data_IF_065506006034
#
_entry.id   IF_065506006034
#
_cell.length_a   1.000
_cell.length_b   1.000
_cell.length_c   1.000
_cell.angle_alpha   90.00
_cell.angle_beta   90.00
_cell.angle_gamma   90.00
#
_symmetry.space_group_name_H-M   'P 1'
#
loop_
_entity.id
_entity.type
_entity.pdbx_description
1 polymer ?
#
# COMPACT_ATOMS: atom_id res chain seq x y z
N UNK A 1 -20.57 26.41 -10.27
CA UNK A 1 -19.56 26.30 -9.71
C UNK A 1 -20.29 25.44 -8.36
N UNK A 2 -19.60 24.20 -7.92
CA UNK A 2 -20.37 23.53 -6.43
C UNK A 2 -19.39 23.96 -5.63
N UNK A 3 -19.26 24.20 -5.24
CA UNK A 3 -18.72 24.69 -3.73
C UNK A 3 -19.04 23.40 -2.94
N UNK A 4 -17.62 22.76 -2.92
CA UNK A 4 -18.08 21.27 -1.96
C UNK A 4 -17.38 22.32 -0.70
N UNK A 5 -18.53 22.56 0.21
CA UNK A 5 -18.72 21.96 1.80
C UNK A 5 -17.91 21.54 2.07
N UNK A 6 -16.85 21.94 3.13
CA UNK A 6 -16.25 21.23 3.94
C UNK A 6 -17.27 20.44 4.55
N UNK A 7 -17.23 19.41 5.30
CA UNK A 7 -18.13 18.59 5.76
C UNK A 7 -17.82 19.14 7.64
N UNK A 8 -16.50 18.85 7.93
CA UNK A 8 -15.85 19.70 9.50
C UNK A 8 -15.97 21.03 9.14
N UNK A 9 -16.57 21.81 10.30
CA UNK A 9 -16.76 22.87 10.72
C UNK A 9 -15.47 23.95 10.40
N UNK A 10 -14.29 23.97 10.25
CA UNK A 10 -12.92 24.51 10.57
C UNK A 10 -12.12 23.83 8.98
N UNK A 11 -13.00 23.28 8.07
CA UNK A 11 -12.02 22.50 6.95
C UNK A 11 -10.98 21.94 7.03
N UNK A 12 -10.41 21.66 8.49
CA UNK A 12 -9.38 20.91 8.86
C UNK A 12 -9.88 19.52 8.49
N UNK A 13 -8.83 18.64 8.09
CA UNK A 13 -9.33 16.90 8.22
C UNK A 13 -9.12 16.63 9.97
N UNK A 14 -10.00 16.14 10.46
CA UNK A 14 -9.77 15.58 12.12
C UNK A 14 -8.79 14.00 12.14
N UNK A 15 -8.16 14.28 13.03
CA UNK A 15 -7.25 12.94 13.25
C UNK A 15 -7.88 11.90 13.60
N UNK A 16 -9.41 12.34 14.09
CA UNK A 16 -10.13 11.43 14.45
C UNK A 16 -11.70 11.41 14.27
N UNK A 17 -12.69 10.38 13.64
CA UNK A 17 -13.59 10.54 13.21
C UNK A 17 -14.59 10.73 14.62
N UNK A 18 -15.84 11.34 14.82
CA UNK A 18 -16.59 11.87 15.91
C UNK A 18 -17.34 10.11 16.79
N UNK A 19 -16.69 9.20 15.91
CA UNK A 19 -17.32 7.62 16.48
C UNK A 19 -15.79 7.50 16.91
N UNK A 20 -14.96 7.73 17.06
CA UNK A 20 -13.72 7.36 17.38
C UNK A 20 -12.63 6.65 16.74
N UNK A 21 -13.06 6.36 15.20
CA UNK A 21 -12.17 6.20 14.45
C UNK A 21 -10.98 6.71 13.90
N UNK A 22 -9.80 6.32 13.59
CA UNK A 22 -8.88 7.01 12.52
C UNK A 22 -9.60 7.26 11.53
N UNK A 23 -8.90 8.94 11.20
CA UNK A 23 -10.10 9.08 10.16
C UNK A 23 -9.35 8.91 8.88
N UNK A 24 -7.84 9.00 8.69
CA UNK A 24 -6.88 7.75 7.75
C UNK A 24 -7.29 6.59 7.93
N UNK A 25 -7.32 5.83 6.57
CA UNK A 25 -7.75 4.39 7.00
C UNK A 25 -6.13 3.90 6.74
N UNK A 26 -5.67 2.91 7.70
CA UNK A 26 -4.28 2.44 8.14
C UNK A 26 -3.41 1.85 6.76
N UNK A 27 -4.60 1.53 5.29
CA UNK A 27 -4.01 1.68 4.13
C UNK A 27 -3.33 2.34 3.87
N UNK A 28 -4.13 3.50 3.84
CA UNK A 28 -3.89 4.86 2.92
C UNK A 28 -2.39 5.44 3.47
N UNK A 29 -2.51 5.45 4.99
CA UNK A 29 -0.97 5.86 5.57
C UNK A 29 0.50 5.10 5.02
N UNK A 30 0.17 3.95 3.94
CA UNK A 30 1.63 3.81 3.74
C UNK A 30 1.78 4.27 2.07
N UNK A 31 0.47 4.68 1.75
CA UNK A 31 0.22 4.76 0.16
C UNK A 31 0.41 6.37 -0.02
N UNK A 32 -0.11 7.11 0.97
CA UNK A 32 -0.21 8.81 1.42
C UNK A 32 1.46 9.16 1.02
N UNK A 33 1.54 9.78 0.18
CA UNK A 33 2.54 10.96 -0.47
C UNK A 33 3.81 9.83 -1.11
N UNK A 34 4.96 10.71 -1.42
CA UNK A 34 5.68 10.36 -2.04
C UNK A 34 6.81 9.02 -1.72
N UNK A 35 6.34 7.79 -1.81
CA UNK A 35 6.97 6.86 -1.19
C UNK A 35 8.65 6.96 -1.72
N UNK A 36 9.60 6.72 -1.05
CA UNK A 36 11.39 7.01 -0.95
C UNK A 36 11.27 5.54 -1.62
N UNK A 37 12.07 6.05 -2.73
CA UNK A 37 12.79 5.37 -3.83
C UNK A 37 13.61 3.93 -3.63
N UNK A 38 14.37 3.82 -2.47
CA UNK A 38 14.86 2.71 -1.90
C UNK A 38 14.03 1.67 -1.24
N UNK A 39 12.84 2.36 -0.87
CA UNK A 39 11.81 1.20 -0.10
C UNK A 39 10.72 0.19 -1.43
N UNK A 40 10.55 1.20 -2.11
CA UNK A 40 9.97 1.08 -4.24
C UNK A 40 10.98 -0.26 -4.15
N UNK A 41 12.33 0.12 -4.37
CA UNK A 41 13.71 -0.78 -4.77
C UNK A 41 13.59 -2.25 -4.13
N UNK A 42 13.62 -2.08 -2.69
CA UNK A 42 13.63 -3.02 -1.88
C UNK A 42 12.50 -3.90 -1.98
N UNK A 43 11.11 -3.61 -1.91
CA UNK A 43 9.84 -4.52 -1.92
C UNK A 43 9.75 -4.91 -3.48
N UNK A 44 10.68 -4.30 -4.69
CA UNK A 44 10.47 -4.75 -6.01
C UNK A 44 11.31 -5.73 -6.29
N UNK A 45 12.98 -5.65 -5.40
CA UNK A 45 14.04 -6.48 -5.42
C UNK A 45 13.65 -7.61 -4.80
N UNK A 46 12.44 -7.85 -3.75
CA UNK A 46 12.39 -9.21 -2.73
C UNK A 46 11.24 -9.68 -3.85
N UNK A 47 10.35 -9.14 -4.66
CA UNK A 47 9.10 -9.61 -5.27
C UNK A 47 10.13 -10.52 -6.68
N UNK A 48 11.31 -9.61 -7.04
CA UNK A 48 12.04 -10.67 -7.98
C UNK A 48 12.69 -11.78 -7.59
N UNK A 49 13.17 -11.29 -6.60
CA UNK A 49 14.06 -13.18 -5.78
C UNK A 49 12.98 -14.03 -5.44
N UNK A 50 11.49 -13.51 -5.08
CA UNK A 50 10.24 -14.58 -4.59
C UNK A 50 9.81 -15.30 -6.25
N UNK A 51 9.57 -14.28 -7.06
CA UNK A 51 9.77 -14.95 -8.21
C UNK A 51 10.66 -16.16 -8.96
N UNK A 52 11.62 -15.70 -9.27
CA UNK A 52 12.90 -16.28 -9.23
C UNK A 52 12.84 -17.56 -8.58
N UNK A 53 13.05 -17.62 -7.16
CA UNK A 53 13.16 -18.23 -6.46
C UNK A 53 12.21 -19.86 -6.71
N UNK A 54 10.41 -18.98 -6.65
CA UNK A 54 9.80 -20.31 -6.50
C UNK A 54 9.93 -20.65 -7.99
N UNK A 55 10.27 -20.37 -9.33
CA UNK A 55 10.35 -20.95 -10.25
C UNK A 55 11.69 -22.38 -10.48
N UNK A 56 12.66 -21.82 -9.96
CA UNK A 56 13.86 -22.81 -9.77
C UNK A 56 13.64 -23.81 -8.58
N UNK A 57 13.00 -23.65 -7.78
CA UNK A 57 12.00 -24.00 -6.78
C UNK A 57 11.18 -25.31 -7.50
N UNK A 58 9.86 -24.43 -8.38
CA UNK A 58 8.90 -25.36 -9.12
C UNK A 58 10.25 -26.39 -10.14
N UNK A 59 10.81 -25.84 -10.91
CA UNK A 59 11.77 -26.41 -11.65
C UNK A 59 12.29 -27.72 -10.97
N UNK A 60 13.03 -27.81 -10.32
CA UNK A 60 13.76 -28.80 -9.38
C UNK A 60 12.95 -29.90 -8.66
N UNK A 61 11.64 -29.58 -8.19
CA UNK A 61 10.68 -30.08 -7.40
C UNK A 61 9.65 -30.78 -8.90
N UNK A 62 9.90 -30.73 -9.77
CA UNK A 62 8.86 -31.54 -10.79
C UNK A 62 7.63 -30.61 -10.28
N UNK A 63 7.46 -29.46 -9.62
CA UNK A 63 5.86 -28.92 -9.51
C UNK A 63 5.84 -28.07 -10.96
N UNK A 64 5.16 -28.36 -11.81
CA UNK A 64 4.53 -27.71 -13.13
C UNK A 64 5.04 -28.61 -14.49
N UNK A 65 5.62 -30.07 -14.14
CA UNK A 65 6.22 -30.99 -15.19
C UNK A 65 4.53 -31.23 -16.09
N UNK A 66 3.24 -30.69 -15.78
CA UNK A 66 2.16 -31.97 -16.16
C UNK A 66 2.70 -32.12 -18.24
#
# INVERSE_FOLDING_TARGET
MSSKKSLYPDGRIPDRLPDGRPAVAWRSRWTEGVLPLWLVATAGGMAVFFVVGLFFFGAYTGVGSA
#
